data_IF_103536496238
#
_entry.id   IF_103536496238
#
_cell.length_a   1.000
_cell.length_b   1.000
_cell.length_c   1.000
_cell.angle_alpha   90.00
_cell.angle_beta   90.00
_cell.angle_gamma   90.00
#
_symmetry.space_group_name_H-M   'P 1'
#
loop_
_entity.id
_entity.type
_entity.pdbx_description
1 polymer ?
#
# COMPACT_ATOMS: atom_id res chain seq x y z
N UNK A 1 -9.69 -11.30 -9.46
CA UNK A 1 -8.57 -11.18 -8.76
C UNK A 1 -9.28 -10.47 -7.35
N UNK A 2 -8.70 -10.93 -6.27
CA UNK A 2 -8.80 -10.27 -4.64
C UNK A 2 -7.76 -8.70 -4.94
N UNK A 3 -7.73 -7.97 -4.07
CA UNK A 3 -6.96 -6.76 -4.25
C UNK A 3 -5.59 -6.93 -3.29
N UNK A 4 -4.46 -7.08 -3.71
CA UNK A 4 -2.85 -7.39 -2.29
C UNK A 4 -3.46 -6.44 -1.33
N UNK A 5 -3.50 -6.89 -0.53
CA UNK A 5 -3.48 -6.12 0.68
C UNK A 5 -2.18 -5.69 0.50
N UNK A 6 -2.00 -3.75 1.03
CA UNK A 6 -0.84 -3.21 1.05
C UNK A 6 -0.58 -2.83 2.40
N UNK A 7 1.04 -2.98 2.98
CA UNK A 7 1.52 -2.65 4.27
C UNK A 7 1.52 -1.17 4.33
N UNK A 8 1.35 -0.62 5.10
CA UNK A 8 2.04 1.14 5.72
C UNK A 8 2.54 0.90 6.73
N UNK A 9 3.84 1.32 6.65
CA UNK A 9 4.93 1.31 7.78
C UNK A 9 4.72 2.43 8.16
N UNK A 10 5.14 2.74 9.72
CA UNK A 10 5.04 4.23 10.40
C UNK A 10 6.32 3.31 11.26
N UNK A 11 6.77 4.98 12.08
CA UNK A 11 8.10 4.21 12.65
C UNK A 11 7.27 5.19 14.42
N UNK A 12 7.85 4.74 15.50
CA UNK A 12 7.70 4.90 16.76
C UNK A 12 9.19 4.94 17.63
N UNK A 13 9.41 6.76 17.98
CA UNK A 13 10.10 6.37 19.07
C UNK A 13 9.38 7.18 20.29
N UNK A 14 10.67 6.73 21.49
CA UNK A 14 10.26 7.44 22.53
C UNK A 14 11.56 8.35 22.88
N UNK A 15 11.82 9.04 22.93
CA UNK A 15 13.03 9.77 23.59
C UNK A 15 13.97 9.55 22.29
N UNK A 16 13.91 9.89 21.26
CA UNK A 16 14.94 9.49 20.31
C UNK A 16 15.17 8.07 20.09
N UNK A 17 14.66 7.14 20.42
CA UNK A 17 14.98 5.44 21.09
C UNK A 17 13.62 4.85 20.35
N UNK A 18 14.00 3.28 19.58
CA UNK A 18 12.98 2.87 18.70
C UNK A 18 12.45 2.16 19.73
N UNK A 19 10.95 2.59 19.52
CA UNK A 19 9.58 1.93 20.82
C UNK A 19 9.42 0.78 20.53
N UNK A 20 9.86 -0.59 20.89
CA UNK A 20 10.16 -1.84 20.48
C UNK A 20 8.43 -2.52 21.43
N UNK A 21 7.68 -3.85 20.70
CA UNK A 21 7.10 -4.45 21.65
C UNK A 21 5.56 -3.84 21.92
N UNK A 22 5.78 -2.45 21.56
CA UNK A 22 4.28 -1.71 21.80
C UNK A 22 3.09 -2.04 21.18
N UNK A 23 3.11 -3.14 19.87
CA UNK A 23 1.78 -3.04 19.23
C UNK A 23 0.44 -2.73 19.80
N UNK A 24 0.59 -3.42 21.38
CA UNK A 24 -0.93 -4.03 21.93
C UNK A 24 -1.52 -2.19 22.50
N UNK A 25 -0.70 -1.52 22.75
CA UNK A 25 -0.74 0.07 23.26
C UNK A 25 -0.93 0.99 22.05
N UNK A 26 -0.59 0.31 20.65
CA UNK A 26 -1.25 1.59 19.41
C UNK A 26 -2.83 1.06 19.10
N UNK A 27 -3.17 2.09 18.87
CA UNK A 27 -4.60 2.14 18.36
C UNK A 27 -5.17 3.28 17.45
N UNK A 28 -5.74 3.30 16.79
CA UNK A 28 -6.36 4.13 15.55
C UNK A 28 -7.23 5.09 16.93
N UNK A 29 -6.79 6.61 16.98
CA UNK A 29 -7.32 7.24 17.42
C UNK A 29 -9.07 7.95 16.59
N UNK A 30 -8.42 7.69 15.38
CA UNK A 30 -9.39 8.41 14.10
C UNK A 30 -9.33 7.62 13.16
N UNK A 31 -9.98 7.05 12.32
CA UNK A 31 -9.76 6.85 11.04
C UNK A 31 -11.37 7.15 10.07
N UNK A 32 -11.07 7.97 8.88
CA UNK A 32 -12.43 8.19 7.97
C UNK A 32 -11.78 8.37 6.52
N UNK A 33 -12.97 7.99 6.11
CA UNK A 33 -12.83 9.08 4.05
C UNK A 33 -12.47 10.23 4.25
N UNK A 34 -11.51 11.01 3.42
CA UNK A 34 -11.56 12.25 3.25
C UNK A 34 -13.10 12.86 3.08
N UNK A 35 -13.71 12.14 2.59
CA UNK A 35 -15.35 13.03 2.46
C UNK A 35 -16.12 12.83 4.18
N UNK A 36 -15.19 12.71 5.35
CA UNK A 36 -15.83 12.57 6.78
C UNK A 36 -16.45 11.18 6.87
N UNK A 37 -16.27 10.03 6.24
CA UNK A 37 -17.04 8.78 6.54
C UNK A 37 -16.16 8.43 7.75
N UNK A 38 -16.93 7.94 8.89
CA UNK A 38 -16.07 7.27 9.90
C UNK A 38 -16.10 5.38 9.69
N UNK A 39 -14.73 5.65 9.98
CA UNK A 39 -14.11 3.65 9.48
C UNK A 39 -13.41 3.45 10.62
N UNK A 40 -13.75 3.67 12.10
CA UNK A 40 -12.99 3.60 13.32
C UNK A 40 -13.11 2.48 13.79
N UNK A 41 -14.22 1.68 13.17
CA UNK A 41 -15.01 0.44 13.59
C UNK A 41 -14.28 -0.93 13.08
N UNK A 42 -13.61 -0.34 11.45
CA UNK A 42 -13.48 -1.26 10.52
C UNK A 42 -11.86 -0.85 10.51
N UNK A 43 -11.08 -0.05 11.52
CA UNK A 43 -9.75 0.07 11.95
C UNK A 43 -8.88 -1.13 11.94
N UNK A 44 -7.73 -1.37 10.62
CA UNK A 44 -7.23 -2.53 10.62
C UNK A 44 -6.11 -2.55 12.05
N UNK A 45 -5.61 -4.26 12.22
CA UNK A 45 -4.91 -4.27 13.63
C UNK A 45 -3.44 -4.00 13.12
N UNK A 46 -2.90 -3.12 13.91
CA UNK A 46 -1.51 -3.02 13.68
C UNK A 46 -0.66 -3.98 14.59
N UNK A 47 0.59 -3.92 14.04
CA UNK A 47 2.00 -4.95 14.20
C UNK A 47 2.84 -4.15 13.88
N UNK A 48 4.06 -5.05 15.24
CA UNK A 48 5.62 -4.85 14.70
C UNK A 48 6.25 -5.55 14.00
N UNK A 49 6.87 -4.54 13.12
CA UNK A 49 7.85 -5.49 12.36
C UNK A 49 9.38 -5.08 12.62
N UNK A 50 9.97 -4.75 13.66
CA UNK A 50 11.24 -4.69 14.41
C UNK A 50 11.50 -3.57 13.95
N UNK A 51 12.42 -3.22 15.37
CA UNK A 51 13.41 -2.02 15.76
C UNK A 51 12.69 -0.33 15.92
N UNK A 52 11.16 -0.73 16.15
CA UNK A 52 10.56 0.45 16.25
C UNK A 52 9.67 1.10 14.82
N UNK A 53 9.20 0.03 14.16
CA UNK A 53 8.89 -0.09 13.19
C UNK A 53 7.71 -0.78 12.86
N UNK A 54 6.21 -0.34 12.77
CA UNK A 54 4.86 -0.52 13.09
C UNK A 54 4.67 -0.66 11.49
N UNK A 55 3.11 -1.51 11.44
CA UNK A 55 2.31 -1.59 10.44
C UNK A 55 1.05 -1.39 10.32
N UNK A 56 0.23 -1.22 9.34
CA UNK A 56 -1.27 -1.96 9.16
C UNK A 56 -1.41 -2.13 8.01
N UNK A 57 -2.19 -3.34 7.75
CA UNK A 57 -2.46 -3.70 6.11
C UNK A 57 -3.95 -3.05 5.85
N UNK A 58 -4.42 -2.51 4.58
CA UNK A 58 -5.28 -2.16 3.88
C UNK A 58 -5.54 -2.71 2.38
N UNK A 59 -6.41 -3.06 2.15
CA UNK A 59 -7.12 -3.77 0.36
C UNK A 59 -8.01 -2.83 -0.35
N UNK A 60 -7.63 -2.13 -1.64
CA UNK A 60 -8.30 -1.28 -1.58
C UNK A 60 -9.85 -2.05 -2.05
N UNK A 61 -11.08 -1.51 -2.00
CA UNK A 61 -12.16 -2.09 -2.36
C UNK A 61 -12.60 -2.87 -1.16
N UNK A 62 -12.37 -3.20 -0.13
CA UNK A 62 -12.10 -3.78 0.72
C UNK A 62 -12.62 -2.85 1.80
N UNK A 63 -13.08 -2.88 3.06
CA UNK A 63 -13.49 -2.08 4.40
C UNK A 63 -11.76 -2.19 5.28
N UNK A 64 -11.82 -0.86 5.76
CA UNK A 64 -11.72 0.68 5.32
C UNK A 64 -11.65 1.05 4.44
N UNK A 65 -10.58 0.20 3.34
CA UNK A 65 -10.85 1.22 2.15
C UNK A 65 -11.69 1.09 1.11
N UNK A 66 -13.08 1.13 1.08
CA UNK A 66 -14.01 0.50 0.21
C UNK A 66 -14.63 1.84 -0.28
N UNK A 67 -14.47 3.36 0.47
CA UNK A 67 -14.82 4.49 -0.33
C UNK A 67 -14.29 5.45 -0.59
N UNK A 68 -12.90 4.92 -0.92
CA UNK A 68 -11.65 6.06 -1.22
C UNK A 68 -11.02 6.52 -0.41
N UNK A 69 -10.10 7.72 -0.24
CA UNK A 69 -9.14 7.86 0.31
C UNK A 69 -9.48 8.14 1.97
N UNK A 70 -8.54 7.60 2.49
CA UNK A 70 -8.41 7.34 4.06
C UNK A 70 -7.21 8.38 4.60
N UNK A 71 -7.88 8.86 6.03
CA UNK A 71 -7.23 10.15 6.60
C UNK A 71 -7.48 9.89 8.54
N UNK A 72 -6.84 9.97 9.14
CA UNK A 72 -6.92 9.49 10.72
C UNK A 72 -5.48 9.71 11.04
N UNK A 73 -5.87 8.92 12.85
CA UNK A 73 -4.64 9.49 13.51
C UNK A 73 -4.46 8.09 14.31
N UNK A 74 -2.93 7.75 14.74
CA UNK A 74 -2.68 6.24 15.30
C UNK A 74 -2.65 7.48 16.70
N UNK A 75 -3.04 6.76 17.68
CA UNK A 75 -2.22 6.84 19.38
C UNK A 75 -1.34 5.60 19.63
N UNK A 76 -0.43 5.41 19.22
CA UNK A 76 0.71 5.04 19.58
C UNK A 76 1.02 4.28 21.38
N UNK A 77 0.23 5.39 21.74
CA UNK A 77 0.51 5.11 23.63
C UNK A 77 -1.23 5.39 24.29
N UNK A 78 -1.87 4.50 23.33
CA UNK A 78 -3.44 4.58 24.18
C UNK A 78 -4.12 4.52 25.61
N UNK A 79 -3.16 3.78 26.00
CA UNK A 79 -3.46 3.44 27.44
C UNK A 79 -2.09 4.67 28.40
N UNK A 80 -1.17 5.09 27.92
CA UNK A 80 -0.66 6.04 28.21
C UNK A 80 0.30 5.06 29.22
N UNK A 81 0.39 3.70 29.00
CA UNK A 81 1.90 3.28 29.36
C UNK A 81 3.10 3.16 29.20
N UNK A 82 3.04 4.06 27.60
CA UNK A 82 4.50 4.21 27.70
C UNK A 82 4.92 5.52 27.78
N UNK A 83 4.22 6.31 28.11
CA UNK A 83 4.66 7.84 28.58
C UNK A 83 5.31 8.81 27.63
N UNK A 84 4.79 8.46 26.29
CA UNK A 84 4.82 9.50 25.25
C UNK A 84 4.38 10.73 25.37
N UNK A 85 5.35 11.58 24.55
CA UNK A 85 4.99 13.01 24.67
C UNK A 85 3.78 13.18 23.36
N UNK A 86 3.28 14.55 23.60
CA UNK A 86 2.54 14.25 22.63
C UNK A 86 2.23 14.31 21.29
N UNK A 87 3.80 14.90 20.81
CA UNK A 87 4.37 15.03 19.75
C UNK A 87 4.67 13.76 19.15
N UNK A 88 5.19 12.45 19.86
CA UNK A 88 5.67 11.06 19.88
C UNK A 88 3.93 10.36 19.32
N UNK A 89 3.31 10.74 20.41
CA UNK A 89 2.06 9.46 20.81
C UNK A 89 1.23 9.38 19.42
N UNK A 90 0.84 10.62 18.99
CA UNK A 90 -0.04 10.82 17.26
C UNK A 90 0.42 10.75 15.81
N UNK A 91 0.60 10.00 15.45
CA UNK A 91 0.55 10.08 13.94
C UNK A 91 -0.38 9.58 13.01
N UNK A 92 -0.21 11.14 12.37
CA UNK A 92 -1.02 10.97 11.08
C UNK A 92 -1.23 10.34 10.36
N UNK A 93 -1.90 9.75 9.71
CA UNK A 93 -2.30 8.44 8.55
C UNK A 93 -2.66 9.10 7.50
N UNK A 94 -2.32 9.38 5.81
CA UNK A 94 -3.28 9.44 4.96
C UNK A 94 -2.88 8.38 3.79
N UNK A 95 -3.90 7.46 3.27
CA UNK A 95 -3.94 6.58 2.31
C UNK A 95 -4.87 6.97 1.13
N UNK A 96 -3.82 7.25 0.36
CA UNK A 96 -4.07 8.05 -1.05
C UNK A 96 -4.65 6.90 -2.15
N UNK A 97 -5.60 7.02 -2.95
CA UNK A 97 -5.62 6.02 -4.40
C UNK A 97 -4.19 6.77 -5.26
N UNK A 98 -4.48 8.11 -5.63
CA UNK A 98 -3.07 8.53 -6.49
C UNK A 98 -1.82 7.63 -6.39
N UNK A 99 -1.41 7.48 -5.04
CA UNK A 99 -0.40 6.72 -5.10
C UNK A 99 -0.28 5.27 -5.16
N UNK A 100 -1.46 4.84 -5.20
CA UNK A 100 -1.76 3.29 -5.63
C UNK A 100 -1.68 3.01 -7.25
N UNK A 101 -2.50 4.44 -7.83
CA UNK A 101 -2.53 4.39 -9.21
C UNK A 101 -1.37 4.38 -10.04
N UNK A 102 -0.46 5.25 -9.49
CA UNK A 102 0.80 4.77 -10.12
C UNK A 102 1.50 3.70 -9.80
N UNK A 103 1.73 3.07 -8.69
CA UNK A 103 2.24 1.70 -8.32
C UNK A 103 1.35 0.68 -9.43
N UNK A 104 0.03 0.76 -9.79
CA UNK A 104 -0.68 0.10 -10.70
C UNK A 104 -0.57 0.06 -12.04
N UNK A 105 -0.11 1.54 -12.31
CA UNK A 105 0.06 1.38 -13.63
C UNK A 105 1.53 1.44 -14.76
N UNK A 106 2.56 1.48 -13.84
CA UNK A 106 3.42 0.68 -14.03
C UNK A 106 3.67 -0.65 -14.68
N UNK A 107 2.61 -0.68 -15.32
CA UNK A 107 2.86 -2.36 -15.93
C UNK A 107 4.51 -2.14 -16.56
N UNK A 108 5.14 -3.40 -16.16
CA UNK A 108 6.60 -3.53 -16.39
C UNK A 108 6.22 -3.65 -18.35
N UNK A 109 6.76 -2.85 -18.79
CA UNK A 109 7.31 -2.52 -20.04
C UNK A 109 8.94 -3.05 -20.41
N UNK A 110 8.70 -4.34 -20.76
CA UNK A 110 10.43 -4.54 -20.88
C UNK A 110 10.29 -5.12 -22.96
N UNK A 111 11.41 -4.10 -23.21
CA UNK A 111 11.86 -4.45 -24.94
C UNK A 111 12.80 -5.45 -24.12
N UNK A 112 12.61 -6.81 -25.55
CA UNK A 112 13.72 -7.48 -25.97
C UNK A 112 14.87 -6.83 -26.36
N UNK A 113 16.02 -6.84 -26.08
CA UNK A 113 17.04 -6.66 -26.98
C UNK A 113 17.42 -7.18 -28.26
N UNK A 114 17.27 -8.79 -27.95
CA UNK A 114 17.23 -9.31 -29.03
C UNK A 114 16.38 -9.45 -30.26
N UNK A 115 15.45 -9.60 -30.03
CA UNK A 115 14.09 -9.27 -31.15
C UNK A 115 13.35 -8.15 -31.35
N UNK A 116 13.64 -6.76 -30.09
CA UNK A 116 12.63 -5.59 -30.11
C UNK A 116 11.54 -6.31 -29.75
N UNK A 117 11.24 -7.15 -29.61
CA UNK A 117 9.72 -7.31 -29.08
C UNK A 117 9.38 -6.79 -27.83
N UNK A 118 7.94 -6.04 -27.36
CA UNK A 118 7.79 -5.41 -26.50
C UNK A 118 6.81 -5.74 -25.85
N UNK A 119 7.12 -6.10 -24.03
CA UNK A 119 6.47 -7.21 -23.08
C UNK A 119 5.41 -6.56 -22.66
N UNK A 120 4.38 -6.43 -22.17
CA UNK A 120 3.80 -5.62 -20.68
C UNK A 120 3.52 -6.83 -20.09
N UNK A 121 3.94 -7.03 -18.76
CA UNK A 121 3.38 -7.74 -17.69
C UNK A 121 2.82 -6.86 -16.75
N UNK A 122 1.68 -7.97 -16.33
CA UNK A 122 1.03 -7.78 -14.89
C UNK A 122 2.48 -8.14 -13.84
N UNK A 123 1.32 -7.32 -12.71
CA UNK A 123 2.14 -7.44 -11.08
C UNK A 123 3.07 -8.99 -10.96
N UNK A 124 2.41 -9.93 -11.51
CA UNK A 124 3.00 -11.49 -11.48
C UNK A 124 4.01 -11.68 -12.00
N UNK A 125 4.34 -10.89 -12.94
CA UNK A 125 4.98 -10.62 -14.07
C UNK A 125 4.58 -11.63 -15.78
N UNK A 126 3.71 -12.04 -15.32
CA UNK A 126 2.75 -12.99 -16.72
C UNK A 126 2.84 -11.72 -17.82
N UNK A 127 2.49 -12.03 -19.02
CA UNK A 127 2.84 -11.36 -19.97
C UNK A 127 1.23 -10.96 -20.56
N UNK A 128 0.90 -9.88 -20.39
CA UNK A 128 -0.46 -9.35 -20.63
C UNK A 128 -0.66 -8.63 -22.30
N UNK A 129 0.18 -8.64 -22.68
CA UNK A 129 0.23 -7.89 -24.02
C UNK A 129 1.85 -7.96 -24.64
N UNK A 130 1.71 -8.85 -25.74
CA UNK A 130 3.01 -8.63 -26.59
C UNK A 130 3.27 -7.86 -27.98
N UNK A 131 3.51 -7.06 -28.23
CA UNK A 131 3.85 -6.22 -29.54
C UNK A 131 5.49 -7.27 -30.37
N UNK A 132 5.21 -8.19 -30.79
CA UNK A 132 5.96 -8.73 -31.29
C UNK A 132 6.48 -7.98 -33.24
N UNK A 133 7.65 -8.20 -33.28
CA UNK A 133 8.42 -7.50 -34.28
C UNK A 133 8.80 -8.24 -35.61
N UNK A 134 7.61 -8.61 -36.52
CA UNK A 134 8.51 -9.71 -37.46
C UNK A 134 9.29 -9.45 -38.07
N UNK A 135 10.36 -9.43 -38.86
CA UNK A 135 11.23 -8.97 -39.51
C UNK A 135 10.69 -8.85 -41.42
N UNK A 136 9.79 -10.01 -41.40
CA UNK A 136 8.86 -9.66 -42.93
C UNK A 136 7.62 -9.18 -42.83
N UNK A 137 7.26 -8.28 -41.75
CA UNK A 137 5.47 -7.93 -42.14
C UNK A 137 6.04 -6.45 -41.62
N UNK A 138 5.33 -5.32 -42.36
CA UNK A 138 5.39 -3.55 -41.96
C UNK A 138 3.89 -3.59 -40.78
N UNK A 139 3.72 -5.08 -39.87
CA UNK A 139 2.42 -5.08 -39.10
C UNK A 139 3.03 -5.23 -38.17
N UNK A 140 2.26 -4.70 -36.86
CA UNK A 140 2.04 -4.96 -35.27
C UNK A 140 1.04 -6.16 -35.29
N UNK A 141 1.88 -7.36 -34.77
CA UNK A 141 0.93 -8.67 -34.30
C UNK A 141 0.67 -8.09 -32.62
N UNK A 142 -0.45 -7.76 -32.31
CA UNK A 142 -1.31 -7.84 -30.65
C UNK A 142 -1.77 -9.19 -30.45
N UNK A 143 -1.12 -9.77 -29.69
CA UNK A 143 -1.74 -11.12 -29.17
C UNK A 143 -2.28 -11.10 -27.48
N UNK A 144 -3.22 -11.40 -27.19
CA UNK A 144 -3.63 -11.20 -26.14
C UNK A 144 -3.38 -12.76 -25.50
N UNK A 145 -2.54 -13.19 -24.54
CA UNK A 145 -2.44 -14.20 -24.23
C UNK A 145 -3.69 -14.80 -23.05
N UNK A 146 -4.73 -15.16 -24.12
CA UNK A 146 -5.90 -15.81 -23.36
C UNK A 146 -5.38 -16.84 -22.17
N UNK A 147 -6.19 -16.70 -20.62
CA UNK A 147 -6.16 -17.70 -19.71
C UNK A 147 -6.04 -19.21 -19.83
#
# INVERSE_FOLDING_TARGET
>A
MANSAIDIPFYVAKDGAPLIGSDAEMNFDSLQTISGVDKIALAPAISEIGGGWYKFSVAFGAAPFDQGDLVGAIDADKNGNNSLAAAERFIPIEVRLDFYGLMRSVYLMTQSKLTGDMEIKNSDGDTILKLAISDNANEIQRSAVSE
#
